data_IF_446787152495
#
_entry.id   IF_446787152495
#
_cell.length_a   1.000
_cell.length_b   1.000
_cell.length_c   1.000
_cell.angle_alpha   90.00
_cell.angle_beta   90.00
_cell.angle_gamma   90.00
#
_symmetry.space_group_name_H-M   'P 1'
#
loop_
_entity.id
_entity.type
_entity.pdbx_description
1 polymer ?
#
# COMPACT_ATOMS: atom_id res chain seq x y z
N UNK A 1 -37.08 -5.70 6.98
CA UNK A 1 -36.51 -6.88 7.68
C UNK A 1 -36.24 -7.95 6.31
N UNK A 2 -36.78 -8.39 5.38
CA UNK A 2 -36.64 -9.58 4.58
C UNK A 2 -35.51 -9.33 3.59
N UNK A 3 -35.79 -7.63 3.26
CA UNK A 3 -34.17 -7.30 2.47
C UNK A 3 -32.99 -7.66 3.07
N UNK A 4 -32.87 -7.08 4.63
CA UNK A 4 -31.74 -7.37 5.06
C UNK A 4 -30.94 -8.50 5.32
N UNK A 5 -32.18 -9.76 5.76
CA UNK A 5 -31.47 -10.77 6.00
C UNK A 5 -31.26 -11.29 4.93
N UNK A 6 -31.72 -10.52 3.36
CA UNK A 6 -31.15 -11.28 2.30
C UNK A 6 -30.05 -10.88 1.97
N UNK A 7 -29.62 -9.58 2.27
CA UNK A 7 -28.40 -8.80 1.51
C UNK A 7 -27.39 -9.63 3.23
N UNK A 8 -27.46 -9.32 3.92
CA UNK A 8 -26.42 -10.56 5.16
C UNK A 8 -26.74 -11.85 4.60
N UNK A 9 -27.58 -12.65 4.54
CA UNK A 9 -27.31 -14.15 3.59
C UNK A 9 -26.60 -14.11 2.46
N UNK A 10 -26.86 -12.62 1.36
CA UNK A 10 -25.49 -12.84 0.25
C UNK A 10 -23.78 -12.21 1.03
N UNK A 11 -23.78 -11.73 2.07
CA UNK A 11 -22.70 -11.72 2.46
C UNK A 11 -22.66 -12.61 3.22
N UNK A 12 -23.19 -13.49 3.66
CA UNK A 12 -22.78 -14.74 4.66
C UNK A 12 -22.35 -15.68 3.48
N UNK A 13 -23.00 -16.23 1.90
CA UNK A 13 -22.76 -16.94 0.88
C UNK A 13 -21.57 -16.32 0.37
N UNK A 14 -21.39 -14.75 0.17
CA UNK A 14 -19.93 -14.37 -0.08
C UNK A 14 -18.21 -14.70 0.53
N UNK A 15 -18.71 -14.77 1.60
CA UNK A 15 -17.81 -15.17 2.64
C UNK A 15 -17.50 -17.05 2.90
N UNK A 16 -18.30 -17.35 2.28
CA UNK A 16 -18.06 -19.24 2.25
C UNK A 16 -16.50 -19.17 1.33
N UNK A 17 -16.19 -19.97 2.52
CA UNK A 17 -14.52 -20.83 1.48
C UNK A 17 -14.00 -21.02 -0.05
N UNK A 18 -15.41 -21.69 -0.51
CA UNK A 18 -15.30 -21.50 -1.81
C UNK A 18 -15.72 -20.10 -2.84
N UNK A 19 -16.65 -19.07 -2.32
CA UNK A 19 -16.66 -17.77 -2.86
C UNK A 19 -14.85 -17.10 -2.60
N UNK A 20 -14.46 -17.20 -1.32
CA UNK A 20 -13.18 -16.86 -1.49
C UNK A 20 -11.90 -17.26 -1.66
N UNK A 21 -12.18 -18.04 -2.04
CA UNK A 21 -10.98 -19.11 -2.93
C UNK A 21 -10.11 -19.86 -1.80
N UNK A 22 -10.23 -19.80 -0.74
CA UNK A 22 -9.58 -19.97 0.35
C UNK A 22 -9.56 -21.50 0.72
N UNK A 23 -8.84 -22.36 0.38
CA UNK A 23 -8.62 -23.76 0.96
C UNK A 23 -9.92 -24.12 2.25
N UNK A 24 -10.10 -24.99 2.10
CA UNK A 24 -11.02 -25.43 3.38
C UNK A 24 -10.38 -25.51 4.75
N UNK A 25 -9.00 -25.74 4.44
CA UNK A 25 -8.16 -25.68 5.57
C UNK A 25 -8.00 -24.68 6.95
N UNK A 26 -8.61 -23.34 6.47
CA UNK A 26 -8.92 -22.44 7.50
C UNK A 26 -10.13 -22.59 8.14
N UNK A 27 -11.14 -23.04 8.05
CA UNK A 27 -12.42 -22.86 8.51
C UNK A 27 -12.50 -24.00 9.06
N UNK A 28 -12.02 -25.06 8.94
CA UNK A 28 -11.68 -26.22 9.69
C UNK A 28 -10.77 -25.84 10.68
N UNK A 29 -9.43 -25.74 11.24
CA UNK A 29 -9.07 -25.32 11.85
C UNK A 29 -9.36 -23.61 13.15
N UNK A 30 -10.09 -22.93 12.14
CA UNK A 30 -10.63 -22.13 13.28
C UNK A 30 -11.91 -22.71 14.13
N UNK A 31 -12.34 -23.10 13.52
CA UNK A 31 -13.73 -23.58 14.11
C UNK A 31 -13.51 -25.06 15.29
N UNK A 32 -11.83 -25.59 15.05
CA UNK A 32 -11.43 -26.70 15.87
C UNK A 32 -11.33 -25.49 17.23
N UNK A 33 -9.97 -24.26 16.62
CA UNK A 33 -9.41 -23.45 17.87
C UNK A 33 -10.73 -22.98 18.48
N UNK A 34 -11.60 -22.93 18.20
CA UNK A 34 -13.37 -22.16 18.58
C UNK A 34 -13.89 -23.35 19.93
N UNK A 35 -13.85 -24.42 19.25
CA UNK A 35 -14.52 -25.86 20.33
C UNK A 35 -13.26 -26.45 21.32
N UNK A 36 -12.24 -25.73 21.30
CA UNK A 36 -11.19 -26.27 22.33
C UNK A 36 -10.81 -25.49 22.96
N UNK A 37 -11.31 -23.99 22.53
CA UNK A 37 -11.32 -23.10 23.70
C UNK A 37 -12.61 -22.80 24.40
N UNK A 38 -13.66 -23.30 23.64
CA UNK A 38 -15.31 -23.58 24.59
C UNK A 38 -14.99 -24.66 25.64
N UNK A 39 -14.17 -25.90 25.38
CA UNK A 39 -14.04 -26.67 26.11
C UNK A 39 -12.77 -26.26 27.32
N UNK A 40 -11.84 -25.34 27.37
CA UNK A 40 -10.92 -25.08 28.22
C UNK A 40 -10.91 -23.45 27.83
N UNK A 41 -10.59 -22.69 28.73
CA UNK A 41 -10.66 -21.55 29.00
C UNK A 41 -9.32 -21.11 28.97
N UNK A 42 -8.67 -21.90 29.34
CA UNK A 42 -7.09 -21.18 29.01
C UNK A 42 -6.23 -22.04 27.67
N UNK A 43 -6.93 -22.56 27.30
CA UNK A 43 -6.64 -22.86 25.52
C UNK A 43 -6.52 -21.57 24.93
N UNK A 44 -5.50 -21.53 23.92
CA UNK A 44 -5.30 -20.25 23.07
C UNK A 44 -6.91 -19.80 22.61
N UNK A 45 -7.50 -18.39 22.93
CA UNK A 45 -8.50 -17.75 22.34
C UNK A 45 -8.68 -17.64 21.22
N UNK A 46 -9.51 -18.29 20.24
CA UNK A 46 -9.47 -17.27 18.85
C UNK A 46 -10.28 -16.64 18.74
N UNK A 47 -10.69 -16.53 19.31
CA UNK A 47 -11.78 -15.00 19.23
C UNK A 47 -11.08 -13.38 19.39
N UNK A 48 -9.78 -14.06 20.29
CA UNK A 48 -8.76 -12.99 20.53
C UNK A 48 -8.06 -12.60 19.89
N UNK A 49 -8.26 -10.92 19.32
CA UNK A 49 -7.16 -11.14 17.86
C UNK A 49 -5.48 -10.68 17.95
N UNK A 50 -5.18 -12.48 17.06
CA UNK A 50 -3.89 -12.53 16.86
C UNK A 50 -3.15 -11.26 15.95
N UNK A 51 -2.83 -10.20 17.20
CA UNK A 51 -2.14 -8.90 15.77
C UNK A 51 -1.08 -10.09 15.09
N UNK A 52 -0.70 -9.67 13.70
CA UNK A 52 0.93 -9.68 13.38
C UNK A 52 1.34 -8.27 13.87
N UNK A 53 2.26 -8.34 14.41
CA UNK A 53 2.86 -7.19 15.59
C UNK A 53 3.39 -6.58 13.84
N UNK A 54 3.81 -6.85 12.78
CA UNK A 54 4.85 -6.38 11.61
C UNK A 54 3.71 -5.04 11.08
N UNK A 55 3.31 -4.58 11.19
CA UNK A 55 2.99 -3.37 11.05
C UNK A 55 3.83 -2.29 10.62
N UNK A 56 3.82 -1.26 9.51
CA UNK A 56 4.89 -0.13 9.25
C UNK A 56 5.68 -0.08 9.65
N UNK A 57 5.53 0.56 11.34
CA UNK A 57 6.73 1.86 11.86
C UNK A 57 7.19 0.02 12.62
N UNK A 58 7.22 -1.01 12.78
CA UNK A 58 7.46 -1.99 13.50
C UNK A 58 8.57 -2.34 12.34
N UNK A 59 8.43 -2.56 11.23
CA UNK A 59 9.31 -3.18 10.10
C UNK A 59 10.37 -1.98 9.59
N UNK A 60 10.12 -0.52 9.61
CA UNK A 60 10.79 0.23 9.80
C UNK A 60 11.94 -0.01 10.32
N UNK A 61 11.37 0.29 11.71
CA UNK A 61 12.57 0.08 12.93
C UNK A 61 13.25 -0.85 12.59
N UNK A 62 12.31 -2.55 12.74
CA UNK A 62 13.63 -3.65 12.39
C UNK A 62 15.05 -3.61 11.44
N UNK A 63 14.53 -3.13 9.88
CA UNK A 63 15.18 -2.31 9.30
C UNK A 63 16.68 -1.84 10.03
N UNK A 64 16.12 -0.60 10.61
CA UNK A 64 16.93 0.53 11.21
C UNK A 64 18.00 -0.15 12.18
N UNK A 65 17.77 -0.79 12.82
CA UNK A 65 18.28 -1.74 13.59
C UNK A 65 18.68 -2.60 12.74
N UNK A 66 18.66 -3.67 12.21
CA UNK A 66 19.59 -4.02 10.95
C UNK A 66 20.29 -3.32 10.20
N UNK A 67 20.06 -2.65 9.88
CA UNK A 67 21.24 -1.37 9.00
C UNK A 67 22.38 -1.00 10.00
N UNK A 68 21.76 -0.70 11.60
CA UNK A 68 22.74 -0.23 12.78
C UNK A 68 23.61 -1.23 13.09
N UNK A 69 23.19 -2.39 13.26
CA UNK A 69 24.09 -4.15 13.73
C UNK A 69 24.76 -4.48 12.37
N UNK A 70 24.74 -4.13 11.18
CA UNK A 70 25.68 -4.63 9.69
C UNK A 70 26.83 -3.23 10.08
N UNK A 71 26.32 -2.11 10.86
CA UNK A 71 27.26 -1.12 10.38
C UNK A 71 28.40 -1.28 11.74
N UNK A 72 27.61 -1.25 13.10
CA UNK A 72 28.74 -1.92 13.97
C UNK A 72 29.54 -3.18 13.95
N UNK A 73 29.15 -4.37 13.25
CA UNK A 73 29.79 -5.92 12.92
C UNK A 73 30.23 -5.18 11.98
N UNK A 74 31.05 -4.29 11.05
CA UNK A 74 32.11 -4.07 10.21
C UNK A 74 31.71 -4.74 8.33
N UNK A 75 30.09 -5.08 8.39
CA UNK A 75 29.59 -5.04 7.31
C UNK A 75 29.54 -3.88 6.76
N UNK A 76 30.44 -3.35 6.25
CA UNK A 76 29.66 -2.03 5.63
C UNK A 76 29.41 -2.56 3.97
N UNK A 77 28.08 -1.96 4.28
CA UNK A 77 27.58 -2.35 2.55
C UNK A 77 27.41 -0.87 1.76
N UNK A 78 28.57 -0.45 1.60
CA UNK A 78 29.24 0.78 1.55
C UNK A 78 27.73 1.32 0.08
N UNK A 79 27.38 0.37 -0.94
CA UNK A 79 26.40 0.73 -1.99
C UNK A 79 25.34 1.19 -1.39
N UNK A 80 25.15 0.63 -0.13
CA UNK A 80 23.54 0.84 0.26
C UNK A 80 23.49 1.98 1.05
N UNK A 81 24.47 2.95 1.65
CA UNK A 81 24.55 3.91 2.29
C UNK A 81 25.18 5.24 1.11
N UNK A 82 24.48 6.73 0.69
CA UNK A 82 25.21 7.19 0.18
C UNK A 82 24.64 8.61 0.62
N UNK A 83 25.39 9.34 0.72
CA UNK A 83 25.09 11.30 1.23
C UNK A 83 24.06 10.98 2.79
N UNK A 84 24.70 10.23 3.55
CA UNK A 84 24.41 9.93 4.77
C UNK A 84 22.82 9.33 4.99
N UNK A 85 22.49 9.26 3.64
CA UNK A 85 21.11 8.14 3.37
C UNK A 85 21.27 6.64 3.06
N UNK A 86 20.27 5.43 4.23
CA UNK A 86 19.96 4.76 3.94
C UNK A 86 19.32 3.82 2.67
N UNK A 87 19.39 3.01 1.58
CA UNK A 87 18.41 2.38 1.18
C UNK A 87 17.29 2.45 1.27
N UNK A 88 17.07 1.54 2.22
CA UNK A 88 15.79 1.75 2.52
C UNK A 88 14.84 2.72 3.51
N UNK A 89 15.56 4.03 3.61
CA UNK A 89 14.79 5.07 3.22
C UNK A 89 14.37 5.97 2.27
N UNK A 90 15.14 5.39 1.37
CA UNK A 90 14.93 6.07 -0.11
C UNK A 90 13.62 5.01 -0.50
N UNK A 91 13.53 3.73 0.04
CA UNK A 91 12.48 2.81 -0.41
C UNK A 91 11.17 3.35 0.33
N UNK A 92 11.03 3.50 1.50
CA UNK A 92 10.25 4.03 2.22
C UNK A 92 9.60 5.38 1.64
N UNK A 93 10.86 6.73 1.22
CA UNK A 93 10.16 7.79 0.82
C UNK A 93 9.24 7.81 -0.99
N UNK A 94 9.78 6.44 -1.12
CA UNK A 94 9.43 6.11 -2.67
C UNK A 94 8.05 5.40 -2.46
N UNK A 95 7.31 4.87 -1.41
CA UNK A 95 6.50 4.07 -1.17
C UNK A 95 4.92 5.31 -0.81
N UNK A 96 5.74 6.38 -0.04
CA UNK A 96 5.08 7.52 0.30
C UNK A 96 4.54 8.50 -0.65
N UNK A 97 5.69 8.50 -1.58
CA UNK A 97 5.07 9.27 -3.04
C UNK A 97 4.26 8.40 -3.90
N UNK A 98 4.31 7.02 -3.60
CA UNK A 98 3.51 6.01 -4.63
C UNK A 98 1.74 6.42 -3.89
N UNK A 99 1.87 6.22 -2.64
CA UNK A 99 0.44 6.46 -1.92
C UNK A 99 -0.24 8.28 -2.40
N UNK A 100 0.74 8.84 -2.31
CA UNK A 100 0.43 10.30 -2.88
C UNK A 100 -0.09 10.27 -4.38
N UNK A 101 0.95 9.34 -4.92
CA UNK A 101 0.11 9.23 -6.45
C UNK A 101 -1.16 8.63 -6.75
N UNK A 102 -1.64 7.77 -5.81
CA UNK A 102 -2.78 7.23 -5.80
C UNK A 102 -3.79 7.95 -5.00
N UNK A 103 -3.90 8.83 -4.30
CA UNK A 103 -4.71 10.02 -3.93
C UNK A 103 -5.13 10.89 -4.76
N UNK A 104 -3.53 11.29 -5.36
CA UNK A 104 -3.86 12.41 -6.13
C UNK A 104 -4.73 11.42 -7.45
N UNK A 105 -4.63 10.23 -8.33
CA UNK A 105 -5.66 10.24 -9.13
C UNK A 105 -6.80 9.97 -9.05
N UNK A 106 -6.83 9.59 -7.80
CA UNK A 106 -8.36 9.54 -7.14
C UNK A 106 -9.11 10.46 -6.80
N UNK A 107 -8.44 11.60 -6.49
CA UNK A 107 -8.83 12.85 -6.08
C UNK A 107 -8.85 13.94 -7.74
N UNK A 108 -8.29 13.08 -8.72
CA UNK A 108 -8.67 13.50 -10.21
C UNK A 108 -9.45 13.01 -10.81
N UNK A 109 -9.64 11.60 -10.19
CA UNK A 109 -11.20 10.96 -10.60
C UNK A 109 -12.27 11.39 -10.16
N UNK A 110 -12.20 12.02 -9.25
CA UNK A 110 -13.88 12.25 -8.17
C UNK A 110 -13.92 13.77 -8.90
N UNK A 111 -13.54 14.56 -9.25
CA UNK A 111 -13.71 15.67 -9.60
C UNK A 111 -14.18 16.36 -11.23
N UNK A 112 -14.70 14.81 -11.40
CA UNK A 112 -15.62 14.85 -12.65
C UNK A 112 -15.37 15.70 -14.26
N UNK A 113 -16.68 15.50 -15.03
CA UNK A 113 -16.22 16.07 -16.25
C UNK A 113 -16.14 18.02 -16.37
N UNK A 114 -16.85 18.29 -14.98
CA UNK A 114 -16.85 19.90 -14.86
C UNK A 114 -16.47 20.46 -13.41
N UNK A 115 -14.97 20.41 -13.00
CA UNK A 115 -14.57 20.36 -11.89
C UNK A 115 -14.92 22.04 -11.80
N UNK A 116 -15.15 22.63 -10.67
CA UNK A 116 -14.98 24.16 -10.11
C UNK A 116 -13.68 24.86 -10.58
N UNK A 117 -13.32 26.02 -10.76
CA UNK A 117 -12.08 26.77 -11.18
C UNK A 117 -11.51 26.84 -10.01
N UNK A 118 -11.94 26.76 -8.36
CA UNK A 118 -11.45 26.75 -7.20
C UNK A 118 -10.61 25.00 -7.54
N UNK A 119 -11.68 24.06 -7.87
CA UNK A 119 -11.14 23.08 -7.60
C UNK A 119 -10.03 22.39 -8.93
N UNK A 120 -9.83 23.15 -9.99
CA UNK A 120 -9.04 22.81 -11.26
C UNK A 120 -7.31 23.69 -10.53
N UNK A 121 -8.11 24.75 -10.06
CA UNK A 121 -7.06 25.63 -9.52
C UNK A 121 -5.87 24.61 -8.44
N UNK A 122 -6.50 24.05 -7.38
CA UNK A 122 -6.27 23.23 -6.54
C UNK A 122 -5.27 21.96 -7.18
N UNK A 123 -5.86 21.26 -8.23
CA UNK A 123 -5.70 20.36 -8.43
C UNK A 123 -4.67 20.70 -9.70
N UNK A 124 -4.18 21.56 -10.06
CA UNK A 124 -2.89 21.86 -10.61
C UNK A 124 -1.92 22.23 -9.62
N UNK A 125 -1.89 23.09 -8.21
CA UNK A 125 -1.22 23.22 -7.56
C UNK A 125 -0.67 22.06 -7.06
N UNK A 126 -1.58 20.89 -7.01
CA UNK A 126 -1.09 19.90 -6.09
C UNK A 126 -0.33 19.00 -6.84
N UNK A 127 -1.01 18.74 -8.33
CA UNK A 127 0.01 17.88 -9.12
C UNK A 127 1.30 18.92 -9.65
N UNK A 128 1.25 19.79 -9.67
CA UNK A 128 2.61 20.60 -9.36
C UNK A 128 3.63 20.24 -8.12
N UNK A 129 2.98 20.28 -7.04
CA UNK A 129 3.60 20.22 -6.26
C UNK A 129 4.32 18.61 -5.94
N UNK A 130 3.26 17.67 -6.19
CA UNK A 130 3.74 16.00 -6.28
C UNK A 130 4.69 16.28 -7.48
N UNK A 131 4.49 16.52 -8.47
CA UNK A 131 6.07 16.64 -9.64
C UNK A 131 7.41 17.02 -8.83
N UNK A 132 7.31 18.63 -8.48
CA UNK A 132 8.54 18.56 -7.09
C UNK A 132 9.34 17.70 -7.01
N UNK A 133 8.38 16.97 -6.08
CA UNK A 133 8.56 15.99 -5.12
C UNK A 133 9.28 14.79 -5.84
N UNK A 134 8.67 14.03 -6.60
CA UNK A 134 8.58 13.27 -7.34
C UNK A 134 10.33 13.40 -7.96
N UNK A 135 10.57 14.74 -8.63
CA UNK A 135 11.84 14.44 -9.37
C UNK A 135 12.89 15.16 -8.36
N UNK A 136 12.35 15.54 -7.05
CA UNK A 136 13.67 15.72 -6.18
C UNK A 136 14.17 13.82 -5.62
N UNK A 137 13.31 13.37 -5.64
CA UNK A 137 13.41 11.91 -4.97
C UNK A 137 13.73 11.25 -6.49
N UNK A 138 13.81 11.18 -7.58
CA UNK A 138 14.35 10.83 -8.84
C UNK A 138 15.98 11.20 -8.50
N UNK A 139 15.85 12.40 -8.32
CA UNK A 139 17.75 12.27 -8.15
C UNK A 139 19.00 12.18 -7.25
N UNK A 140 17.70 11.66 -6.04
CA UNK A 140 18.53 10.53 -4.76
C UNK A 140 18.14 9.84 -5.18
N UNK A 141 17.48 8.75 -5.91
CA UNK A 141 17.29 7.21 -6.71
C UNK A 141 18.27 7.06 -7.88
N UNK A 142 18.83 8.49 -8.16
CA UNK A 142 19.72 8.07 -9.38
C UNK A 142 21.18 7.69 -8.52
N UNK A 143 21.06 8.23 -7.56
CA UNK A 143 22.29 7.44 -6.40
C UNK A 143 22.42 6.20 -6.62
N UNK A 144 21.46 5.62 -5.51
CA UNK A 144 21.67 3.83 -5.68
C UNK A 144 21.12 3.08 -7.14
N UNK A 145 20.46 4.05 -7.92
CA UNK A 145 20.31 2.75 -9.06
C UNK A 145 20.21 3.77 -10.14
N UNK A 146 21.48 3.81 -11.03
CA UNK A 146 22.07 4.91 -12.04
C UNK A 146 21.40 4.07 -13.28
N UNK A 147 21.09 2.87 -13.05
CA UNK A 147 20.03 2.27 -14.16
C UNK A 147 18.71 2.98 -13.86
N UNK A 148 18.23 3.48 -13.65
CA UNK A 148 16.68 4.36 -13.54
C UNK A 148 17.25 5.22 -14.82
N UNK A 149 18.56 6.13 -14.83
CA UNK A 149 17.97 6.88 -15.67
C UNK A 149 17.87 6.24 -17.74
N UNK A 150 18.45 5.13 -17.68
CA UNK A 150 18.39 4.69 -18.89
C UNK A 150 17.53 4.05 -19.07
N UNK A 151 16.49 3.40 -18.21
CA UNK A 151 14.99 2.77 -18.09
C UNK A 151 14.16 4.22 -18.58
N UNK A 152 14.23 5.73 -17.73
CA UNK A 152 13.22 6.32 -18.14
C UNK A 152 13.55 7.22 -19.19
N UNK A 153 15.06 7.21 -19.92
CA UNK A 153 15.46 7.25 -21.08
C UNK A 153 14.63 6.67 -22.23
N UNK A 154 14.66 5.43 -21.74
CA UNK A 154 13.60 4.28 -23.09
C UNK A 154 12.23 4.44 -22.85
N UNK A 155 11.36 5.17 -21.73
CA UNK A 155 10.12 5.06 -21.84
C UNK A 155 10.14 6.98 -22.31
N UNK A 156 10.77 7.43 -22.14
CA UNK A 156 10.60 8.91 -22.96
C UNK A 156 10.73 8.66 -24.09
N UNK A 157 11.78 8.27 -24.91
CA UNK A 157 11.44 7.88 -26.22
C UNK A 157 10.57 7.20 -26.72
N UNK A 158 10.15 5.98 -26.02
CA UNK A 158 9.26 5.34 -25.95
C UNK A 158 7.54 6.42 -26.13
N UNK A 159 7.48 7.30 -25.60
CA UNK A 159 5.99 8.56 -25.67
C UNK A 159 6.41 9.46 -26.62
N UNK A 160 7.65 9.82 -27.17
CA UNK A 160 7.80 10.78 -27.78
C UNK A 160 7.70 9.88 -29.17
N UNK A 161 7.77 8.64 -29.03
CA UNK A 161 7.43 7.97 -30.84
C UNK A 161 5.51 8.10 -31.07
N UNK A 162 5.03 7.39 -29.57
CA UNK A 162 3.57 7.50 -29.51
C UNK A 162 2.96 8.84 -30.08
N UNK A 163 3.64 10.04 -29.36
CA UNK A 163 3.22 11.32 -29.30
C UNK A 163 3.31 11.75 -30.97
N UNK A 164 4.00 11.15 -31.76
CA UNK A 164 4.01 11.61 -33.31
C UNK A 164 2.72 11.09 -33.99
N UNK A 165 1.76 10.16 -33.23
CA UNK A 165 0.60 9.61 -34.20
C UNK A 165 -0.49 10.22 -33.19
N UNK A 166 -0.62 10.39 -31.75
CA UNK A 166 -1.87 10.88 -31.40
C UNK A 166 -1.59 12.26 -30.33
N UNK A 167 -2.28 12.81 -30.28
CA UNK A 167 -1.94 14.24 -29.61
C UNK A 167 -2.63 13.26 -27.82
N UNK A 168 -1.18 13.12 -27.00
CA UNK A 168 -0.74 12.62 -25.74
C UNK A 168 -0.86 13.89 -25.03
N UNK A 169 -1.84 13.93 -23.36
CA UNK A 169 -2.35 14.93 -22.79
C UNK A 169 -0.98 14.81 -22.21
N UNK A 170 -0.16 15.79 -21.51
CA UNK A 170 0.71 16.38 -20.86
C UNK A 170 0.78 15.50 -19.53
N UNK A 171 2.00 14.78 -19.01
CA UNK A 171 2.21 13.83 -18.42
C UNK A 171 1.87 14.15 -16.67
N UNK A 172 0.98 13.37 -16.27
CA UNK A 172 0.74 14.14 -15.01
C UNK A 172 1.12 13.41 -13.92
N UNK A 173 1.58 13.98 -13.10
CA UNK A 173 2.01 13.68 -11.89
C UNK A 173 1.83 12.41 -10.95
N UNK A 174 0.72 11.86 -11.62
CA UNK A 174 0.63 10.93 -10.74
C UNK A 174 0.77 9.32 -11.54
N UNK A 175 0.92 9.73 -13.05
CA UNK A 175 2.02 8.50 -14.16
C UNK A 175 3.35 8.70 -14.21
N UNK A 176 4.16 9.54 -13.44
CA UNK A 176 5.05 9.36 -13.49
C UNK A 176 5.77 8.13 -12.86
N UNK A 177 6.15 6.85 -14.02
CA UNK A 177 7.16 5.98 -13.02
C UNK A 177 7.65 6.03 -12.21
N UNK A 178 7.81 5.33 -11.01
CA UNK A 178 8.85 5.49 -9.65
C UNK A 178 9.73 4.91 -10.17
N UNK A 179 9.60 3.46 -10.55
CA UNK A 179 10.81 2.71 -10.84
C UNK A 179 11.30 1.96 -9.34
N UNK A 180 10.15 1.89 -8.63
CA UNK A 180 10.99 0.77 -7.31
C UNK A 180 11.84 -0.51 -7.78
N UNK A 181 12.24 -0.62 -6.71
CA UNK A 181 13.57 -2.00 -6.83
C UNK A 181 13.08 -2.88 -7.49
N UNK A 182 11.57 -3.67 -7.02
CA UNK A 182 10.62 -4.40 -7.45
C UNK A 182 10.62 -4.22 -9.10
N UNK A 183 10.10 -2.90 -9.77
CA UNK A 183 10.02 -2.40 -10.95
C UNK A 183 11.08 -2.86 -11.67
N UNK A 184 12.55 -2.43 -10.94
CA UNK A 184 14.28 -2.09 -11.93
C UNK A 184 13.95 -3.64 -11.93
N UNK A 185 13.91 -4.84 -10.98
CA UNK A 185 14.06 -6.02 -11.36
C UNK A 185 13.89 -6.87 -12.14
N UNK A 186 12.38 -6.33 -12.55
CA UNK A 186 11.67 -7.43 -13.70
C UNK A 186 12.04 -5.93 -15.38
N UNK A 187 12.89 -5.34 -14.98
CA UNK A 187 12.87 -4.54 -16.61
C UNK A 187 14.29 -5.53 -16.99
N UNK A 188 14.65 -5.33 -18.10
CA UNK A 188 15.34 -6.02 -18.95
C UNK A 188 16.88 -6.88 -18.49
N UNK A 189 16.98 -7.79 -18.63
CA UNK A 189 18.33 -8.36 -17.68
C UNK A 189 19.88 -7.35 -17.95
N UNK A 190 19.75 -6.53 -18.46
CA UNK A 190 20.66 -4.93 -18.28
C UNK A 190 20.81 -4.12 -17.60
N UNK A 191 19.60 -4.03 -16.40
CA UNK A 191 18.98 -3.66 -15.98
C UNK A 191 19.67 -3.83 -14.63
N UNK A 192 19.75 -5.21 -14.32
CA UNK A 192 20.12 -5.83 -12.93
C UNK A 192 21.72 -5.73 -12.92
N UNK A 193 22.26 -5.58 -13.89
CA UNK A 193 24.45 -5.86 -14.27
C UNK A 193 24.85 -4.88 -13.27
N UNK A 194 23.87 -3.54 -13.43
CA UNK A 194 25.14 -2.66 -12.32
C UNK A 194 25.21 -3.00 -11.11
N UNK A 195 24.66 -2.84 -10.17
CA UNK A 195 24.57 -3.92 -8.57
C UNK A 195 23.08 -5.09 -8.36
N UNK A 196 23.91 -6.44 -9.11
CA UNK A 196 22.50 -6.92 -8.51
C UNK A 196 22.44 -6.96 -6.81
N UNK A 197 23.20 -7.15 -6.18
CA UNK A 197 23.00 -7.37 -4.37
C UNK A 197 22.67 -6.37 -3.99
N UNK A 198 22.95 -4.91 -4.18
CA UNK A 198 21.88 -3.86 -3.62
C UNK A 198 21.19 -3.99 -4.03
N UNK A 199 20.33 -4.31 -5.58
CA UNK A 199 19.13 -4.64 -6.41
C UNK A 199 18.07 -5.83 -5.54
N UNK A 200 18.91 -6.66 -4.73
CA UNK A 200 18.38 -8.08 -4.22
C UNK A 200 17.77 -7.70 -2.83
N UNK A 201 18.70 -6.88 -2.18
CA UNK A 201 18.13 -6.42 -0.61
C UNK A 201 17.28 -5.46 -0.60
N UNK A 202 17.48 -4.23 -2.14
CA UNK A 202 16.65 -3.36 -2.03
C UNK A 202 15.41 -3.95 -2.09
N UNK A 203 15.16 -5.15 -2.92
CA UNK A 203 13.83 -6.05 -3.50
C UNK A 203 13.36 -6.24 -2.03
N UNK A 204 14.15 -6.65 -1.02
CA UNK A 204 13.39 -7.49 0.26
C UNK A 204 12.60 -6.11 1.35
N UNK A 205 13.90 -5.34 1.45
CA UNK A 205 13.18 -4.51 2.33
C UNK A 205 12.21 -3.92 1.21
N UNK A 206 11.53 -3.68 0.23
CA UNK A 206 10.37 -2.88 -0.39
C UNK A 206 9.48 -4.20 -0.14
N UNK A 207 10.03 -5.29 0.17
CA UNK A 207 8.46 -6.66 -0.10
C UNK A 207 8.36 -6.52 1.40
N UNK A 208 8.99 -6.08 2.53
CA UNK A 208 8.68 -6.30 4.22
C UNK A 208 8.50 -4.82 4.17
N UNK A 209 8.79 -3.92 3.62
CA UNK A 209 7.53 -2.31 3.93
C UNK A 209 6.32 -2.72 3.43
N UNK A 210 6.16 -3.46 2.07
CA UNK A 210 4.73 -3.36 1.45
C UNK A 210 3.99 -4.46 2.69
N UNK A 211 4.54 -5.28 2.52
CA UNK A 211 3.72 -6.49 3.82
C UNK A 211 3.41 -5.21 4.56
N UNK A 212 4.34 -4.58 5.55
CA UNK A 212 3.71 -4.01 6.53
C UNK A 212 2.81 -2.77 6.24
N UNK A 213 2.60 -1.99 5.16
CA UNK A 213 1.63 -1.66 4.54
C UNK A 213 0.34 -1.97 4.73
N UNK A 214 0.32 -3.16 4.31
CA UNK A 214 -0.62 -4.15 3.83
C UNK A 214 -1.55 -4.69 5.33
N UNK A 215 -0.32 -4.75 5.80
CA UNK A 215 -1.42 -5.07 7.49
C UNK A 215 -2.02 -4.06 7.88
N UNK A 216 -1.37 -2.81 8.21
CA UNK A 216 -1.68 -1.57 8.57
C UNK A 216 -3.01 -1.07 7.75
N UNK A 217 -3.46 -1.13 6.40
CA UNK A 217 -4.58 -1.02 5.75
C UNK A 217 -5.37 -1.85 5.98
N UNK A 218 -5.27 -3.83 6.51
CA UNK A 218 -6.34 -4.38 6.35
C UNK A 218 -6.75 -4.23 8.69
N UNK A 219 -5.83 -3.69 9.38
CA UNK A 219 -6.42 -3.09 10.18
C UNK A 219 -7.10 -1.84 10.42
N UNK A 220 -6.92 -0.86 9.61
CA UNK A 220 -7.53 -0.13 9.66
C UNK A 220 -9.11 -0.01 8.90
N UNK A 221 -9.05 -0.62 7.93
CA UNK A 221 -10.27 -1.45 7.18
C UNK A 221 -11.19 -2.23 8.20
N UNK A 222 -10.55 -2.99 8.59
CA UNK A 222 -11.36 -3.85 9.91
C UNK A 222 -11.87 -3.10 11.16
N UNK A 223 -10.70 -2.06 11.90
CA UNK A 223 -11.45 -1.29 12.93
C UNK A 223 -12.45 -0.53 12.02
N UNK A 224 -12.39 0.09 10.81
CA UNK A 224 -13.27 0.94 10.49
C UNK A 224 -14.80 0.25 10.30
N UNK A 225 -14.66 -1.46 9.35
CA UNK A 225 -16.14 -2.09 9.62
C UNK A 225 -16.71 -2.51 11.22
N UNK A 226 -15.69 -2.60 12.18
CA UNK A 226 -16.32 -2.77 13.33
C UNK A 226 -17.15 -1.45 14.22
N UNK A 227 -16.26 -0.59 13.58
CA UNK A 227 -16.81 0.87 14.03
C UNK A 227 -18.60 1.11 13.76
N UNK A 228 -18.66 1.07 12.34
CA UNK A 228 -19.59 1.05 11.70
C UNK A 228 -21.03 0.31 11.68
N UNK A 229 -20.56 -1.22 11.87
CA UNK A 229 -21.28 -2.06 12.31
C UNK A 229 -21.92 -2.04 13.67
N UNK A 230 -20.46 -1.39 15.03
CA UNK A 230 -21.42 -0.99 16.18
C UNK A 230 -22.50 0.24 16.04
N UNK A 231 -21.98 0.93 15.22
CA UNK A 231 -22.97 2.17 15.03
C UNK A 231 -24.65 1.70 14.31
N UNK A 232 -24.14 1.07 13.32
CA UNK A 232 -25.57 0.42 12.93
C UNK A 232 -26.47 -0.30 13.88
N UNK A 233 -25.94 -0.80 14.68
CA UNK A 233 -26.36 -1.80 15.37
C UNK A 233 -27.16 -0.80 16.79
N UNK A 234 -25.91 0.35 17.38
CA UNK A 234 -26.44 1.03 18.41
C UNK A 234 -27.88 2.01 17.80
N UNK A 235 -27.99 2.47 16.23
CA UNK A 235 -28.81 3.11 15.90
C UNK A 235 -30.00 2.21 15.21
N UNK A 236 -30.24 0.90 14.95
CA UNK A 236 -31.18 0.03 15.24
C UNK A 236 -31.75 -0.23 16.60
N UNK A 237 -31.11 -0.79 17.18
CA UNK A 237 -32.05 -0.61 18.73
C UNK A 237 -32.26 0.38 19.24
N UNK A 238 -31.71 1.56 19.36
CA UNK A 238 -32.26 3.25 19.97
C UNK A 238 -33.04 3.90 18.94
N UNK A 239 -33.28 3.72 17.55
CA UNK A 239 -33.73 5.11 16.92
C UNK A 239 -34.84 4.17 16.87
N UNK A 240 -35.60 3.68 17.51
CA UNK A 240 -37.01 3.78 17.46
C UNK A 240 -38.04 4.99 17.98
N UNK A 241 -38.76 5.27 17.08
CA UNK A 241 -39.25 6.75 17.18
C UNK A 241 -40.14 6.84 18.30
N UNK A 242 -39.68 8.42 18.73
CA UNK A 242 -40.55 8.95 19.57
C UNK A 242 -41.99 8.93 18.75
N UNK A 243 -43.29 8.31 19.03
CA UNK A 243 -44.10 8.51 18.51
C UNK A 243 -44.92 10.26 19.21
N UNK A 244 -45.23 10.87 18.15
CA UNK A 244 -45.91 12.17 18.34
C UNK A 244 -47.29 12.14 18.80
N UNK A 245 -47.13 12.39 20.19
CA UNK A 245 -48.57 12.34 20.96
C UNK A 245 -48.99 13.03 20.64
N UNK A 246 -50.29 13.24 19.51
CA UNK A 246 -51.20 14.40 18.61
C UNK A 246 -53.01 13.82 19.40
#
# INVERSE_FOLDING_TARGET
MVEMQSAFREMEASLTAEALGVEEGPVATWTQMATDWEADADSPNPFEMVRKDDHLAKVRHDLAVEAATRERDGIEDMDAVRDGMHVTEVIAMGLQLEEQQRTLRFDASAAGLHPTKDQSRTMVERTSKMRRKILAWIDIQRGFFPVVDSLRAREDHARAQIAKTQPIPGVQAYDIALWMPSAIAKAPGWARRQRPKLLDDAVDHEYRLRVGQANEALDEMRRNLLVRTYLYNLKDAYSRGVRDNM
#
